data_IF_491667867857
#
_entry.id   IF_491667867857
#
_cell.length_a   1.000
_cell.length_b   1.000
_cell.length_c   1.000
_cell.angle_alpha   90.00
_cell.angle_beta   90.00
_cell.angle_gamma   90.00
#
_symmetry.space_group_name_H-M   'P 1'
#
loop_
_entity.id
_entity.type
_entity.pdbx_description
1 polymer ?
#
# COMPACT_ATOMS: atom_id res chain seq x y z
N UNK A 1 8.77 -20.05 2.73
CA UNK A 1 8.94 -19.35 1.34
C UNK A 1 9.43 -18.38 1.26
N UNK A 2 10.67 -17.85 0.33
CA UNK A 2 11.41 -16.37 0.31
C UNK A 2 10.85 -15.99 -0.65
N UNK A 3 9.90 -14.68 -0.11
CA UNK A 3 9.64 -13.34 -0.81
C UNK A 3 10.18 -12.70 -2.30
N UNK A 4 8.83 -13.43 -3.20
CA UNK A 4 9.22 -13.25 -4.47
C UNK A 4 9.91 -11.72 -4.42
N UNK A 5 9.19 -11.02 -3.52
CA UNK A 5 9.48 -8.96 -3.50
C UNK A 5 11.01 -9.17 -2.92
N UNK A 6 11.67 -9.51 -1.85
CA UNK A 6 12.61 -9.56 -1.54
C UNK A 6 13.74 -10.06 -2.51
N UNK A 7 13.58 -11.05 -3.20
CA UNK A 7 14.56 -11.64 -4.48
C UNK A 7 14.43 -10.62 -5.37
N UNK A 8 13.63 -10.28 -5.96
CA UNK A 8 13.11 -8.57 -7.08
C UNK A 8 13.70 -7.66 -6.74
N UNK A 9 13.42 -7.30 -5.28
CA UNK A 9 13.96 -5.60 -5.13
C UNK A 9 14.48 -5.68 -3.69
N UNK A 10 14.98 -6.52 -3.30
CA UNK A 10 15.83 -6.11 -2.32
C UNK A 10 14.86 -6.52 -1.00
N UNK A 11 15.47 -7.00 0.35
CA UNK A 11 15.03 -7.02 1.77
C UNK A 11 14.53 -5.68 2.17
N UNK A 12 14.96 -4.50 1.42
CA UNK A 12 14.43 -2.86 2.05
C UNK A 12 13.47 -3.42 1.70
N UNK A 13 13.01 -3.47 -0.04
CA UNK A 13 11.52 -3.35 -0.34
C UNK A 13 10.61 -4.56 0.28
N UNK A 14 11.25 -5.49 0.62
CA UNK A 14 10.00 -6.59 1.43
C UNK A 14 10.08 -5.94 2.84
N UNK A 15 10.29 -5.39 3.45
CA UNK A 15 10.23 -4.77 5.15
C UNK A 15 9.59 -3.30 4.59
N UNK A 16 9.89 -2.78 3.54
CA UNK A 16 8.77 -1.60 3.48
C UNK A 16 7.02 -2.19 3.15
N UNK A 17 7.23 -3.24 2.42
CA UNK A 17 5.89 -3.98 2.05
C UNK A 17 4.77 -4.60 3.17
N UNK A 18 5.91 -5.01 3.81
CA UNK A 18 5.01 -5.10 4.94
C UNK A 18 4.81 -4.67 6.32
N UNK A 19 5.45 -3.03 6.05
CA UNK A 19 5.10 -2.03 6.95
C UNK A 19 3.94 -1.09 6.69
N UNK A 20 4.13 -1.37 5.14
CA UNK A 20 2.86 -0.50 4.41
C UNK A 20 1.66 -1.54 4.18
N UNK A 21 1.91 -2.69 4.65
CA UNK A 21 0.43 -3.89 4.86
C UNK A 21 -0.21 -3.95 5.92
N UNK A 22 0.69 -3.37 6.74
CA UNK A 22 0.31 -2.93 8.71
C UNK A 22 -0.49 -1.82 8.34
N UNK A 23 0.05 -0.88 7.68
CA UNK A 23 -0.20 0.68 7.67
C UNK A 23 -1.64 0.36 7.16
N UNK A 24 -1.91 -0.01 6.21
CA UNK A 24 -3.23 -0.21 5.23
C UNK A 24 -4.32 -1.62 6.36
N UNK A 25 -3.77 -2.33 7.33
CA UNK A 25 -4.09 -2.76 7.69
C UNK A 25 -5.04 -2.30 9.18
N UNK A 26 -4.07 -1.03 9.77
CA UNK A 26 -4.60 0.14 10.55
C UNK A 26 -5.40 0.81 10.29
N UNK A 27 -5.37 1.40 8.92
CA UNK A 27 -6.35 2.17 8.33
C UNK A 27 -7.60 1.63 8.28
N UNK A 28 -7.53 0.32 7.75
CA UNK A 28 -8.93 -0.91 7.88
C UNK A 28 -9.54 -0.90 8.60
N UNK A 29 -8.67 -1.15 10.04
CA UNK A 29 -9.60 -1.67 11.52
C UNK A 29 -10.36 -0.31 11.74
N UNK A 30 -9.24 1.21 11.78
CA UNK A 30 -10.31 2.06 12.38
C UNK A 30 -11.41 2.34 11.38
N UNK A 31 -11.60 2.03 10.03
CA UNK A 31 -12.58 2.69 9.18
C UNK A 31 -13.75 1.43 9.41
N UNK A 32 -13.64 0.72 10.74
CA UNK A 32 -14.70 0.06 10.93
C UNK A 32 -15.25 -1.24 10.04
N UNK A 33 -14.48 -1.46 9.30
CA UNK A 33 -15.18 -2.71 8.00
C UNK A 33 -15.64 -2.27 7.09
N UNK A 34 -16.49 -0.97 7.12
CA UNK A 34 -17.11 -0.79 6.10
C UNK A 34 -17.09 -0.36 4.55
N UNK A 35 -15.28 -0.34 5.26
CA UNK A 35 -14.51 -0.04 3.91
C UNK A 35 -13.59 -1.08 3.07
N UNK A 36 -13.90 -1.88 2.36
CA UNK A 36 -13.34 -3.01 2.08
C UNK A 36 -11.97 -2.42 1.17
N UNK A 37 -10.99 -2.65 2.04
CA UNK A 37 -9.77 -1.57 1.61
C UNK A 37 -9.15 -2.20 0.63
N UNK A 38 -8.92 -3.84 0.49
CA UNK A 38 -8.61 -4.90 -0.20
C UNK A 38 -8.92 -4.99 -1.63
N UNK A 39 -9.83 -3.63 -2.35
CA UNK A 39 -9.88 -3.58 -3.30
C UNK A 39 -10.68 -2.06 -4.11
N UNK A 40 -9.61 -1.20 -3.19
CA UNK A 40 -10.11 0.22 -3.53
C UNK A 40 -8.35 0.62 -4.14
N UNK A 41 -7.66 0.33 -3.91
CA UNK A 41 -6.19 0.50 -4.85
C UNK A 41 -5.44 -0.29 -5.39
N UNK A 42 -4.99 -0.85 -6.22
CA UNK A 42 -3.35 -1.66 -6.26
C UNK A 42 -2.23 -0.02 -6.54
N UNK A 43 -1.61 -1.30 -5.47
CA UNK A 43 -0.09 -1.17 -5.64
C UNK A 43 0.94 -1.50 -6.50
N UNK A 44 0.89 -1.05 -7.24
CA UNK A 44 2.12 -1.79 -8.53
C UNK A 44 3.44 -1.29 -8.61
N UNK A 45 4.87 -1.98 -8.57
CA UNK A 45 5.97 -1.67 -8.33
C UNK A 45 6.47 -0.74 -9.44
N UNK A 46 6.58 0.37 -9.75
CA UNK A 46 6.96 1.49 -11.23
C UNK A 46 8.05 0.91 -11.24
N UNK A 47 8.98 0.68 -10.95
CA UNK A 47 10.37 0.07 -11.32
C UNK A 47 11.51 -0.85 -10.70
N UNK A 48 12.67 -0.69 -11.40
CA UNK A 48 13.32 -1.77 -10.69
C UNK A 48 14.25 -1.22 -9.10
N UNK A 49 13.95 0.08 -9.18
CA UNK A 49 14.72 0.31 -7.67
C UNK A 49 13.36 0.14 -6.53
N UNK A 50 12.62 -0.85 -6.94
CA UNK A 50 11.35 -1.04 -6.19
C UNK A 50 10.19 0.65 -6.07
N UNK A 51 11.01 1.86 -6.70
CA UNK A 51 9.75 2.33 -6.14
C UNK A 51 8.25 1.81 -6.39
N UNK A 52 7.56 2.23 -6.13
CA UNK A 52 5.56 2.08 -5.94
C UNK A 52 4.85 3.21 -6.21
N UNK A 53 3.77 2.71 -7.31
CA UNK A 53 2.64 3.55 -7.05
C UNK A 53 1.47 3.07 -6.74
N UNK A 54 0.57 3.54 -6.37
CA UNK A 54 -0.47 3.35 -5.90
C UNK A 54 -1.52 3.96 -6.80
N UNK A 55 -2.43 3.11 -7.05
CA UNK A 55 -3.75 3.13 -8.09
C UNK A 55 -4.82 3.31 -7.84
N UNK A 56 -5.47 4.46 -7.31
CA UNK A 56 -6.77 4.00 -6.78
C UNK A 56 -8.11 4.00 -7.80
N UNK A 57 -8.67 2.90 -7.49
CA UNK A 57 -10.13 2.87 -8.02
C UNK A 57 -10.70 3.63 -8.36
N UNK A 58 -11.52 4.36 -9.25
CA UNK A 58 -12.31 5.26 -9.53
C UNK A 58 -13.24 5.33 -9.58
N UNK A 59 -13.73 3.73 -10.19
CA UNK A 59 -15.36 3.43 -9.77
C UNK A 59 -15.45 3.43 -8.71
N UNK A 60 -15.21 3.58 -7.43
CA UNK A 60 -15.36 3.02 -5.98
C UNK A 60 -14.93 4.62 -5.40
N UNK A 61 -16.31 4.92 -4.36
CA UNK A 61 -16.35 5.91 -4.21
C UNK A 61 -15.61 6.00 -2.85
N UNK A 62 -14.30 5.73 -3.23
CA UNK A 62 -13.41 5.85 -1.60
C UNK A 62 -13.24 7.38 -1.23
N UNK A 63 -13.30 7.54 0.18
CA UNK A 63 -13.09 8.93 0.99
C UNK A 63 -11.73 9.34 0.63
N UNK A 64 -11.84 10.56 0.04
CA UNK A 64 -10.68 12.20 0.01
C UNK A 64 -9.57 11.67 1.50
N UNK A 65 -9.99 11.46 2.47
CA UNK A 65 -9.28 11.00 3.97
C UNK A 65 -8.90 10.04 3.65
N UNK A 66 -9.42 8.57 3.36
CA UNK A 66 -8.80 7.35 3.39
C UNK A 66 -7.43 7.22 2.00
N UNK A 67 -7.76 8.07 0.70
CA UNK A 67 -6.73 8.03 -0.12
C UNK A 67 -6.04 8.98 0.59
N UNK A 68 -5.66 9.94 1.28
CA UNK A 68 -4.89 10.77 1.98
C UNK A 68 -3.90 9.92 2.57
N UNK A 69 -4.41 9.28 3.77
CA UNK A 69 -3.96 8.42 4.75
C UNK A 69 -3.25 7.04 3.91
N UNK A 70 -3.76 6.94 2.91
CA UNK A 70 -3.01 5.52 2.65
C UNK A 70 -1.21 5.95 1.54
N UNK A 71 -2.00 7.41 0.51
CA UNK A 71 -0.84 7.84 0.40
C UNK A 71 0.66 8.36 1.24
N UNK A 72 0.29 8.97 1.96
CA UNK A 72 0.97 9.66 3.02
C UNK A 72 1.77 8.28 4.28
N UNK A 73 1.05 6.97 4.29
CA UNK A 73 1.80 6.04 4.96
C UNK A 73 2.51 5.29 3.89
N UNK A 74 2.21 5.30 1.91
CA UNK A 74 3.33 5.18 1.07
C UNK A 74 4.44 6.20 1.42
N UNK A 75 4.33 6.96 1.14
CA UNK A 75 5.23 8.32 1.00
C UNK A 75 6.50 8.37 2.79
N UNK A 76 5.61 7.74 4.08
CA UNK A 76 6.67 7.42 5.47
C UNK A 76 7.57 6.58 5.00
N UNK A 77 7.37 5.55 4.28
CA UNK A 77 7.98 4.12 4.37
C UNK A 77 8.34 4.07 2.70
N UNK A 78 8.19 4.48 2.12
CA UNK A 78 9.09 4.91 0.93
C UNK A 78 9.98 6.18 0.63
N UNK A 79 10.23 6.61 1.52
CA UNK A 79 10.64 8.31 2.00
C UNK A 79 12.29 7.64 1.78
#
# INVERSE_FOLDING_TARGET
>A
MENISEFLYGKDYSDKLDKFNKAIDQIHAEYEGEFDTSGYFTMQTHNQKGEVKLDFDQDKNIPAELKENVLKALKEIWK
#
